data_IF_116877761479
#
_entry.id   IF_116877761479
#
_cell.length_a   1.000
_cell.length_b   1.000
_cell.length_c   1.000
_cell.angle_alpha   90.00
_cell.angle_beta   90.00
_cell.angle_gamma   90.00
#
_symmetry.space_group_name_H-M   'P 1'
#
loop_
_entity.id
_entity.type
_entity.pdbx_description
1 polymer ?
#
# COMPACT_ATOMS: atom_id res chain seq x y z
N UNK A 1 11.03 -6.26 21.65
CA UNK A 1 10.32 -6.06 22.88
C UNK A 1 9.96 -4.50 22.74
N UNK A 2 10.47 -3.72 22.10
CA UNK A 2 9.47 -2.10 22.11
C UNK A 2 8.56 -2.49 21.56
N UNK A 3 8.65 -2.77 19.99
CA UNK A 3 7.77 -2.82 19.16
C UNK A 3 6.38 -3.02 19.46
N UNK A 4 6.21 -5.16 20.25
CA UNK A 4 5.19 -5.49 20.12
C UNK A 4 4.68 -4.55 21.55
N UNK A 5 4.79 -3.85 22.67
CA UNK A 5 4.93 -2.93 23.10
C UNK A 5 3.67 -1.97 22.52
N UNK A 6 4.45 -1.23 21.78
CA UNK A 6 3.88 0.07 20.73
C UNK A 6 2.77 -0.53 20.39
N UNK A 7 2.56 -2.04 19.44
CA UNK A 7 1.55 -2.16 19.12
C UNK A 7 0.31 -2.36 19.79
N UNK A 8 1.10 -2.98 21.04
CA UNK A 8 -0.17 -3.14 22.21
C UNK A 8 -0.86 -1.94 22.21
N UNK A 9 -0.13 -0.65 22.95
CA UNK A 9 -0.08 0.50 23.54
C UNK A 9 -1.13 1.18 22.17
N UNK A 10 -0.78 1.07 21.00
CA UNK A 10 -2.21 1.53 19.72
C UNK A 10 -3.36 0.70 19.67
N UNK A 11 -3.19 -0.57 19.98
CA UNK A 11 -4.56 -1.43 19.69
C UNK A 11 -5.27 -0.61 21.12
N UNK A 12 -4.82 -1.05 22.07
CA UNK A 12 -5.62 -0.70 23.42
C UNK A 12 -6.35 0.81 23.42
N UNK A 13 -5.40 1.67 22.88
CA UNK A 13 -6.25 3.31 22.55
C UNK A 13 -7.27 3.42 21.24
N UNK A 14 -6.83 2.51 20.83
CA UNK A 14 -7.96 2.36 19.18
C UNK A 14 -8.86 1.56 19.35
N UNK A 15 -9.62 1.18 20.56
CA UNK A 15 -10.36 0.03 21.12
C UNK A 15 -11.78 1.12 21.38
N UNK A 16 -11.55 2.41 21.74
CA UNK A 16 -12.56 3.24 21.86
C UNK A 16 -13.39 3.43 20.68
N UNK A 17 -12.31 3.10 19.71
CA UNK A 17 -12.74 4.06 18.24
C UNK A 17 -13.04 2.86 17.18
N UNK A 18 -12.78 1.75 17.70
CA UNK A 18 -13.50 1.22 16.55
C UNK A 18 -14.80 0.97 16.42
N UNK A 19 -15.07 1.35 14.70
CA UNK A 19 -16.42 1.40 14.16
C UNK A 19 -16.91 -0.13 14.12
N UNK A 20 -18.53 0.30 14.79
CA UNK A 20 -19.46 -1.07 14.64
C UNK A 20 -19.62 -0.98 13.21
N UNK A 21 -19.08 -2.59 12.28
CA UNK A 21 -19.02 -2.67 10.94
C UNK A 21 -19.97 -3.95 10.57
N UNK A 22 -20.63 -3.88 9.43
CA UNK A 22 -21.71 -5.02 8.84
C UNK A 22 -20.27 -5.87 8.22
N UNK A 23 -20.69 -7.45 8.66
CA UNK A 23 -19.90 -8.36 8.24
C UNK A 23 -19.74 -8.39 7.03
N UNK A 24 -18.76 -8.94 6.30
CA UNK A 24 -17.92 -8.86 5.15
C UNK A 24 -17.72 -10.73 5.05
N UNK A 25 -18.44 -11.24 3.63
CA UNK A 25 -18.54 -12.46 3.71
C UNK A 25 -17.56 -12.98 3.10
N UNK A 26 -17.04 -14.52 3.91
CA UNK A 26 -15.72 -14.66 3.51
C UNK A 26 -15.75 -15.80 2.55
N UNK A 27 -15.03 -16.04 1.40
CA UNK A 27 -15.01 -17.27 0.21
C UNK A 27 -14.15 -17.23 0.72
N UNK A 28 -14.25 -19.60 0.57
CA UNK A 28 -12.64 -19.73 0.61
C UNK A 28 -12.83 -20.76 -0.27
N UNK A 29 -11.26 -21.48 -1.08
CA UNK A 29 -11.06 -22.34 -2.08
C UNK A 29 -10.34 -23.28 -1.32
N UNK A 30 -10.77 -24.45 -1.26
CA UNK A 30 -9.54 -25.55 -0.47
C UNK A 30 -8.48 -25.59 -1.33
N UNK A 31 -7.33 -25.34 -1.19
CA UNK A 31 -6.00 -25.50 -2.00
C UNK A 31 -6.08 -26.88 -2.91
N UNK A 32 -6.56 -27.87 -2.42
CA UNK A 32 -6.60 -29.17 -3.28
C UNK A 32 -7.61 -28.89 -4.15
N UNK A 33 -8.51 -28.36 -4.20
CA UNK A 33 -10.02 -27.79 -5.26
C UNK A 33 -9.30 -27.11 -6.05
N UNK A 34 -8.88 -26.15 -5.27
CA UNK A 34 -8.35 -24.83 -6.24
C UNK A 34 -6.59 -25.34 -7.55
N UNK A 35 -6.16 -26.05 -6.84
CA UNK A 35 -5.07 -26.51 -8.05
C UNK A 35 -5.96 -27.22 -9.23
N UNK A 36 -6.61 -28.31 -8.91
CA UNK A 36 -7.36 -29.00 -9.91
C UNK A 36 -8.43 -28.25 -10.37
N UNK A 37 -9.03 -27.10 -10.19
CA UNK A 37 -9.82 -25.98 -10.98
C UNK A 37 -8.80 -25.15 -12.19
N UNK A 38 -7.32 -25.41 -11.92
CA UNK A 38 -6.71 -24.08 -12.69
C UNK A 38 -5.39 -24.85 -12.66
N UNK A 39 -5.03 -26.47 -13.71
CA UNK A 39 -3.76 -27.03 -13.55
C UNK A 39 -3.06 -26.14 -14.69
N UNK A 40 -3.57 -25.66 -15.58
CA UNK A 40 -2.72 -24.71 -16.53
C UNK A 40 -1.96 -23.58 -15.39
N UNK A 41 -2.11 -23.32 -14.65
CA UNK A 41 -1.92 -22.20 -13.93
C UNK A 41 -1.58 -22.21 -12.42
N UNK A 42 -1.41 -23.55 -11.86
CA UNK A 42 -1.66 -23.69 -10.51
C UNK A 42 -1.07 -25.06 -10.43
N UNK A 43 0.20 -25.61 -9.19
CA UNK A 43 0.68 -26.83 -8.88
C UNK A 43 1.04 -26.59 -7.83
N UNK A 44 1.08 -27.87 -7.02
CA UNK A 44 1.17 -28.14 -5.18
C UNK A 44 1.69 -29.39 -5.20
N UNK A 45 2.77 -29.49 -4.27
CA UNK A 45 3.52 -30.12 -3.51
C UNK A 45 4.12 -30.29 -2.11
N UNK A 46 3.78 -31.70 -1.51
CA UNK A 46 4.26 -31.48 -0.22
C UNK A 46 5.91 -31.24 0.15
N UNK A 47 6.26 -29.99 0.37
CA UNK A 47 8.12 -30.18 1.24
C UNK A 47 8.22 -30.00 2.66
N UNK A 48 8.93 -30.73 2.93
CA UNK A 48 9.41 -30.53 4.42
C UNK A 48 11.16 -30.03 4.38
N UNK A 49 10.99 -28.67 5.31
CA UNK A 49 12.04 -27.78 5.19
C UNK A 49 12.10 -27.32 6.87
N UNK A 50 13.71 -28.40 7.53
CA UNK A 50 14.13 -27.91 8.63
C UNK A 50 13.04 -28.53 9.81
N UNK A 51 12.11 -29.62 9.55
CA UNK A 51 11.46 -30.17 10.06
C UNK A 51 10.29 -29.58 10.28
N UNK A 52 9.74 -28.50 9.37
CA UNK A 52 8.51 -28.15 9.08
C UNK A 52 8.10 -28.34 7.83
N UNK A 53 6.58 -28.98 7.96
CA UNK A 53 5.91 -29.35 6.43
C UNK A 53 5.35 -28.20 6.26
N UNK A 54 5.40 -27.97 5.04
CA UNK A 54 5.09 -27.13 3.73
C UNK A 54 4.15 -27.24 2.40
N UNK A 55 2.98 -26.64 2.56
CA UNK A 55 2.74 -26.67 0.95
C UNK A 55 3.92 -25.96 0.17
N UNK A 56 4.32 -26.26 -1.07
CA UNK A 56 5.13 -25.82 -2.03
C UNK A 56 4.26 -25.23 -3.21
N UNK A 57 2.98 -24.37 -3.34
CA UNK A 57 2.57 -24.01 -4.14
C UNK A 57 3.11 -22.59 -5.39
N UNK A 58 2.94 -23.53 -6.68
CA UNK A 58 3.55 -22.71 -8.16
C UNK A 58 2.64 -21.90 -8.54
N UNK A 59 2.62 -20.99 -8.95
CA UNK A 59 1.75 -20.40 -10.19
C UNK A 59 2.71 -19.52 -11.15
N UNK A 60 1.98 -19.84 -12.47
CA UNK A 60 2.66 -19.53 -13.38
C UNK A 60 2.29 -18.29 -14.28
N UNK A 61 3.57 -17.41 -14.25
CA UNK A 61 2.98 -16.32 -15.02
C UNK A 61 2.76 -16.40 -16.74
N UNK A 62 1.88 -15.65 -17.18
CA UNK A 62 1.00 -16.49 -17.91
C UNK A 62 1.30 -15.85 -19.58
N UNK A 63 2.76 -15.09 -19.25
CA UNK A 63 2.95 -14.30 -20.30
C UNK A 63 4.82 -14.78 -20.90
N UNK A 64 4.99 -14.97 -19.45
CA UNK A 64 6.82 -15.56 -19.94
C UNK A 64 6.41 -17.21 -19.57
N UNK A 65 5.75 -17.95 -19.17
CA UNK A 65 5.17 -19.17 -19.18
C UNK A 65 6.19 -19.64 -17.82
N UNK A 66 6.82 -18.75 -16.97
CA UNK A 66 8.20 -19.27 -15.90
C UNK A 66 6.93 -19.86 -14.99
N UNK A 67 7.46 -20.06 -14.04
CA UNK A 67 6.87 -21.03 -12.73
C UNK A 67 7.47 -20.12 -11.36
N UNK A 68 6.79 -19.52 -10.54
CA UNK A 68 6.80 -18.88 -8.92
C UNK A 68 6.32 -19.65 -7.89
N UNK A 69 7.33 -20.36 -7.62
CA UNK A 69 6.70 -20.87 -5.90
C UNK A 69 6.66 -20.58 -4.58
N UNK A 70 5.79 -20.62 -3.83
CA UNK A 70 5.79 -20.09 -2.54
C UNK A 70 5.86 -21.12 -1.26
N UNK A 71 6.19 -20.76 0.05
CA UNK A 71 5.86 -21.91 0.51
C UNK A 71 5.00 -21.82 1.54
N UNK A 72 3.95 -22.29 1.38
CA UNK A 72 3.07 -22.09 3.14
C UNK A 72 3.21 -23.78 4.14
N UNK A 73 3.32 -22.92 4.85
CA UNK A 73 3.20 -24.02 6.27
C UNK A 73 2.06 -24.68 6.65
N UNK A 74 2.39 -25.74 6.91
CA UNK A 74 1.22 -26.52 7.37
C UNK A 74 1.10 -26.58 8.74
N UNK A 75 -0.37 -26.79 9.38
CA UNK A 75 -0.45 -26.66 10.71
C UNK A 75 0.11 -25.33 11.68
N UNK A 76 0.46 -24.42 10.78
CA UNK A 76 1.22 -22.96 11.48
C UNK A 76 0.17 -21.67 10.88
N UNK A 77 -0.33 -21.22 11.92
CA UNK A 77 -1.50 -20.20 11.79
C UNK A 77 -0.70 -18.77 11.25
N UNK A 78 0.13 -19.20 9.94
CA UNK A 78 0.90 -17.87 8.78
C UNK A 78 -0.15 -18.23 7.60
N UNK A 79 -0.28 -17.00 7.48
CA UNK A 79 -0.97 -16.91 6.10
C UNK A 79 -0.13 -15.79 5.20
N UNK A 80 0.17 -15.81 4.29
CA UNK A 80 -0.07 -14.42 3.34
C UNK A 80 -0.77 -13.49 2.43
N UNK A 81 -0.20 -12.37 2.69
CA UNK A 81 -1.34 -11.18 2.36
C UNK A 81 -0.32 -10.58 1.38
N UNK A 82 -1.21 -9.87 0.60
CA UNK A 82 -0.82 -8.57 -0.37
C UNK A 82 -0.68 -9.41 -1.81
N UNK A 83 0.52 -9.38 -2.60
CA UNK A 83 1.24 -10.49 -3.98
C UNK A 83 0.60 -11.38 -4.52
N UNK A 84 1.41 -11.76 -3.50
CA UNK A 84 1.14 -13.92 -3.47
C UNK A 84 -0.35 -13.98 -4.16
N UNK A 85 -1.61 -13.63 -2.48
CA UNK A 85 -2.56 -14.06 -2.44
C UNK A 85 -3.56 -13.32 -3.76
N UNK A 86 -3.06 -11.73 -4.04
CA UNK A 86 -3.48 -11.38 -4.92
C UNK A 86 -3.53 -11.86 -6.35
N UNK A 87 -2.19 -12.70 -7.42
CA UNK A 87 -2.01 -13.06 -7.96
C UNK A 87 -2.74 -14.57 -8.13
N UNK A 88 -3.15 -15.01 -7.02
CA UNK A 88 -4.18 -15.99 -7.09
C UNK A 88 -5.36 -15.75 -6.80
N UNK A 89 -6.07 -15.15 -6.22
CA UNK A 89 -7.30 -14.64 -7.14
C UNK A 89 -7.48 -13.97 -8.49
N UNK A 90 -6.65 -13.56 -9.03
CA UNK A 90 -6.28 -13.16 -10.62
C UNK A 90 -6.43 -14.32 -10.99
N UNK A 91 -5.78 -15.29 -10.88
CA UNK A 91 -5.83 -16.63 -11.55
C UNK A 91 -7.88 -16.96 -11.33
N UNK A 92 -7.91 -17.29 -10.47
CA UNK A 92 -9.52 -17.84 -9.81
C UNK A 92 -10.65 -16.58 -10.69
N UNK A 93 -10.41 -15.33 -11.13
CA UNK A 93 -11.10 -14.61 -11.63
C UNK A 93 -11.05 -14.55 -12.92
N UNK A 94 -10.22 -15.24 -13.58
CA UNK A 94 -9.88 -15.03 -14.65
C UNK A 94 -9.72 -13.57 -15.62
N UNK A 95 -8.24 -12.83 -14.53
CA UNK A 95 -8.72 -11.63 -14.68
C UNK A 95 -7.74 -11.34 -16.18
N UNK A 96 -7.77 -10.07 -16.81
CA UNK A 96 -6.81 -9.57 -17.54
C UNK A 96 -5.20 -9.90 -17.50
N UNK A 97 -4.57 -10.78 -18.57
CA UNK A 97 -3.32 -11.43 -18.40
C UNK A 97 -2.36 -10.41 -17.83
N UNK A 98 -2.59 -9.04 -18.37
CA UNK A 98 -1.67 -7.71 -17.90
C UNK A 98 -1.09 -7.62 -16.44
N UNK A 99 -2.87 -7.69 -15.47
CA UNK A 99 -2.47 -7.78 -14.61
C UNK A 99 -1.91 -8.76 -13.63
N UNK A 100 -2.31 -9.93 -13.73
CA UNK A 100 -1.74 -11.46 -13.44
C UNK A 100 -0.03 -11.39 -13.59
N UNK A 101 0.36 -11.03 -15.08
CA UNK A 101 1.99 -10.95 -15.32
C UNK A 101 2.63 -9.45 -14.30
N UNK A 102 2.17 -8.65 -13.88
CA UNK A 102 2.56 -7.64 -12.96
C UNK A 102 2.75 -7.79 -11.68
N UNK A 103 1.91 -8.88 -11.28
CA UNK A 103 1.64 -9.76 -10.14
C UNK A 103 3.40 -10.38 -9.85
N UNK A 104 3.76 -11.14 -11.26
CA UNK A 104 4.76 -11.77 -10.82
C UNK A 104 6.29 -11.89 -11.78
N UNK A 105 7.12 -11.61 -11.26
CA UNK A 105 7.48 -12.51 -9.89
C UNK A 105 6.92 -11.51 -8.49
N UNK A 106 6.96 -11.74 -7.43
CA UNK A 106 6.83 -11.17 -6.35
C UNK A 106 7.89 -10.80 -6.11
N UNK A 107 8.00 -9.16 -5.70
CA UNK A 107 8.90 -8.41 -5.18
C UNK A 107 8.86 -8.40 -3.90
N UNK A 108 8.38 -8.64 -2.83
CA UNK A 108 8.03 -8.93 -1.78
C UNK A 108 6.35 -9.66 -1.06
N UNK A 109 7.16 -10.88 -0.32
CA UNK A 109 6.01 -11.66 0.05
C UNK A 109 5.67 -11.34 1.93
N UNK A 110 4.70 -11.00 1.85
CA UNK A 110 4.28 -10.31 3.03
C UNK A 110 3.32 -11.25 3.77
N UNK A 111 3.17 -11.37 5.43
CA UNK A 111 2.32 -12.47 5.67
C UNK A 111 1.73 -11.89 7.11
N UNK A 112 0.61 -12.72 7.46
CA UNK A 112 -0.30 -12.35 8.65
C UNK A 112 -0.39 -13.65 9.79
N UNK A 113 -0.14 -13.72 11.00
CA UNK A 113 0.60 -14.87 12.24
C UNK A 113 -0.10 -14.33 13.21
N UNK A 114 -0.05 -16.22 13.95
CA UNK A 114 -0.97 -15.56 14.95
C UNK A 114 0.28 -17.17 15.91
N UNK A 115 0.79 -16.74 17.16
CA UNK A 115 1.38 -17.30 17.90
C UNK A 115 2.67 -16.78 18.38
N UNK A 116 3.59 -17.73 18.91
CA UNK A 116 5.14 -17.22 19.36
C UNK A 116 5.47 -16.52 18.25
N UNK A 117 5.69 -15.47 18.70
CA UNK A 117 6.74 -14.60 17.65
C UNK A 117 8.51 -15.15 17.38
N UNK A 118 8.56 -15.78 18.01
CA UNK A 118 10.31 -16.26 17.91
C UNK A 118 10.15 -17.71 16.77
N UNK A 119 9.27 -18.48 16.92
CA UNK A 119 8.76 -19.71 15.67
C UNK A 119 7.93 -18.58 14.81
N UNK A 120 7.71 -17.84 14.49
CA UNK A 120 6.77 -17.43 13.62
C UNK A 120 8.08 -16.28 12.81
N UNK A 121 8.77 -16.20 13.35
CA UNK A 121 10.06 -14.93 12.42
C UNK A 121 11.27 -16.68 11.93
N UNK A 122 11.28 -17.31 12.31
CA UNK A 122 11.98 -18.30 12.28
C UNK A 122 11.02 -19.00 10.57
N UNK A 123 10.12 -19.18 10.78
CA UNK A 123 9.00 -19.72 9.65
C UNK A 123 8.90 -18.95 8.45
N UNK A 124 8.58 -17.37 9.09
CA UNK A 124 8.58 -16.65 8.01
C UNK A 124 9.55 -15.94 7.05
N UNK A 125 10.46 -16.48 7.58
CA UNK A 125 12.43 -16.22 6.93
C UNK A 125 12.25 -17.66 5.61
N UNK A 126 11.91 -18.82 6.28
CA UNK A 126 12.28 -20.11 5.62
C UNK A 126 11.16 -19.94 4.88
N UNK A 127 9.98 -19.04 4.71
CA UNK A 127 9.52 -18.89 3.18
C UNK A 127 9.36 -17.31 2.39
N UNK A 128 10.83 -16.92 3.02
CA UNK A 128 11.41 -15.93 2.05
C UNK A 128 9.98 -14.38 2.28
N UNK A 129 9.54 -14.36 3.73
CA UNK A 129 8.76 -13.41 3.67
C UNK A 129 9.83 -12.46 4.38
N UNK A 130 9.14 -10.94 4.07
CA UNK A 130 10.00 -9.84 4.01
C UNK A 130 10.43 -9.68 6.18
N UNK A 131 10.91 -9.65 6.71
CA UNK A 131 11.26 -9.27 8.21
C UNK A 131 10.04 -8.35 9.02
N UNK A 132 10.31 -7.33 8.27
CA UNK A 132 8.68 -5.95 8.46
C UNK A 132 7.77 -6.69 7.74
N UNK A 133 7.16 -7.29 6.84
CA UNK A 133 6.17 -7.63 6.29
C UNK A 133 5.34 -8.66 7.18
N UNK A 134 5.65 -8.99 7.98
CA UNK A 134 4.78 -9.46 8.99
C UNK A 134 3.92 -9.10 10.25
N UNK A 135 2.80 -9.13 9.68
CA UNK A 135 1.70 -8.76 10.57
C UNK A 135 0.90 -9.70 11.72
N UNK A 136 1.23 -9.40 13.34
CA UNK A 136 1.12 -10.16 14.14
C UNK A 136 -0.53 -9.58 13.77
N UNK A 137 -1.31 -11.36 14.21
CA UNK A 137 -2.67 -11.19 14.73
C UNK A 137 -2.67 -10.87 16.27
N UNK A 138 -4.22 -10.26 16.61
CA UNK A 138 -4.50 -9.64 18.30
C UNK A 138 -4.00 -10.88 19.31
N UNK A 139 -3.56 -10.77 20.32
CA UNK A 139 -3.59 -11.63 21.18
C UNK A 139 -4.88 -12.17 21.50
N UNK A 140 -5.15 -13.61 21.90
CA UNK A 140 -6.22 -14.53 21.78
C UNK A 140 -7.17 -14.72 20.77
N UNK A 141 -6.68 -14.32 19.49
CA UNK A 141 -7.33 -14.96 18.41
C UNK A 141 -6.78 -16.01 17.57
N UNK A 142 -6.96 -17.17 16.90
CA UNK A 142 -6.29 -18.29 16.43
C UNK A 142 -6.16 -18.35 15.21
N UNK A 143 -6.87 -16.94 14.10
CA UNK A 143 -6.82 -16.35 13.43
C UNK A 143 -7.56 -15.10 13.21
N UNK A 144 -7.16 -14.51 11.88
CA UNK A 144 -7.66 -13.09 11.67
C UNK A 144 -8.75 -13.11 11.89
N UNK A 145 -9.64 -12.15 12.06
CA UNK A 145 -11.03 -11.82 11.92
C UNK A 145 -11.07 -11.16 10.42
N UNK A 146 -12.17 -11.90 9.74
CA UNK A 146 -12.21 -11.75 8.17
C UNK A 146 -12.30 -10.24 7.85
N UNK A 147 -13.08 -10.04 8.76
CA UNK A 147 -14.26 -8.30 8.36
C UNK A 147 -12.90 -7.88 8.59
N UNK A 148 -12.39 -7.48 10.05
CA UNK A 148 -12.12 -6.73 10.54
C UNK A 148 -9.87 -6.74 9.26
N UNK A 149 -10.03 -8.24 9.01
CA UNK A 149 -9.09 -7.73 8.05
C UNK A 149 -9.15 -7.17 6.96
N UNK A 150 -10.33 -7.30 5.95
CA UNK A 150 -10.97 -6.81 5.04
C UNK A 150 -10.62 -5.07 5.21
N UNK A 151 -11.78 -4.65 6.26
CA UNK A 151 -11.52 -3.20 5.88
C UNK A 151 -10.30 -2.90 6.67
N UNK A 152 -9.46 -3.27 7.32
CA UNK A 152 -8.01 -2.94 7.42
C UNK A 152 -7.10 -2.95 6.39
N UNK A 153 -7.70 -3.34 5.17
CA UNK A 153 -6.71 -3.11 3.98
C UNK A 153 -6.85 -2.20 3.23
N UNK A 154 -5.69 -1.45 2.63
CA UNK A 154 -5.83 -0.45 1.57
C UNK A 154 -6.54 -0.14 0.40
N UNK A 155 -6.93 -1.45 0.20
CA UNK A 155 -7.19 -1.53 -1.33
C UNK A 155 -8.25 -2.58 -1.58
N UNK A 156 -9.47 -2.41 -2.10
CA UNK A 156 -10.45 -3.92 -2.57
C UNK A 156 -9.53 -5.08 -2.69
N UNK A 157 -8.46 -4.93 -3.48
CA UNK A 157 -7.94 -6.14 -4.25
C UNK A 157 -6.70 -6.67 -3.33
N UNK A 158 -6.85 -5.95 -2.19
CA UNK A 158 -6.29 -6.77 -1.18
C UNK A 158 -6.52 -7.27 0.06
N UNK A 159 -8.22 -7.63 -0.52
CA UNK A 159 -9.35 -8.31 0.99
C UNK A 159 -9.00 -9.90 0.55
N UNK A 160 -7.68 -10.42 0.45
CA UNK A 160 -7.46 -11.89 0.30
C UNK A 160 -6.08 -12.39 0.95
N UNK A 161 -6.27 -13.05 1.55
CA UNK A 161 -5.39 -14.06 1.96
C UNK A 161 -5.06 -15.28 1.74
N UNK A 162 -4.45 -15.68 1.88
CA UNK A 162 -3.46 -17.41 1.02
C UNK A 162 -2.66 -17.94 2.35
N UNK A 163 -3.57 -19.72 2.73
CA UNK A 163 -2.80 -20.23 3.75
C UNK A 163 -2.30 -21.43 3.05
N UNK A 164 -1.82 -22.46 4.13
CA UNK A 164 -1.55 -23.71 3.60
C UNK A 164 -3.02 -24.34 2.98
N UNK A 165 -4.49 -23.98 3.77
CA UNK A 165 -5.48 -24.73 3.48
C UNK A 165 -6.00 -24.12 2.40
N UNK A 166 -5.78 -23.11 2.02
CA UNK A 166 -6.66 -22.52 0.57
C UNK A 166 -6.74 -20.86 0.46
N UNK A 167 -7.56 -20.43 -0.31
CA UNK A 167 -7.21 -19.00 -0.83
C UNK A 167 -8.71 -18.32 -0.22
N UNK A 168 -8.59 -17.27 0.99
CA UNK A 168 -9.31 -16.49 1.59
C UNK A 168 -9.77 -15.25 0.73
N UNK A 169 -10.98 -14.88 0.45
CA UNK A 169 -11.36 -13.89 -0.33
C UNK A 169 -12.63 -12.86 0.05
N UNK A 170 -12.74 -11.49 -0.09
CA UNK A 170 -14.42 -11.19 -0.33
C UNK A 170 -14.76 -10.78 -1.33
N UNK A 171 -16.34 -10.56 -1.56
CA UNK A 171 -16.65 -10.65 -2.90
C UNK A 171 -16.16 -9.13 -3.41
N UNK A 172 -15.54 -8.34 -2.78
CA UNK A 172 -15.16 -6.96 -3.67
C UNK A 172 -13.51 -6.99 -4.25
N UNK A 173 -12.67 -8.08 -3.08
CA UNK A 173 -11.57 -8.72 -3.70
C UNK A 173 -11.54 -9.30 -5.53
N UNK A 174 -12.84 -10.08 -4.95
CA UNK A 174 -12.86 -11.32 -6.51
C UNK A 174 -13.20 -10.31 -7.95
N UNK A 175 -14.61 -8.65 -7.32
CA UNK A 175 -14.86 -8.25 -8.27
C UNK A 175 -13.79 -7.34 -8.98
N UNK A 176 -12.64 -7.22 -8.07
CA UNK A 176 -11.49 -6.35 -8.75
C UNK A 176 -10.47 -7.05 -9.04
N UNK A 177 -10.45 -8.41 -8.83
CA UNK A 177 -9.86 -9.07 -9.77
C UNK A 177 -10.24 -9.53 -11.32
N UNK A 178 -11.57 -9.81 -11.20
CA UNK A 178 -12.32 -9.79 -12.69
C UNK A 178 -12.82 -8.54 -13.23
N UNK A 179 -12.55 -7.14 -12.54
CA UNK A 179 -12.94 -6.02 -13.61
C UNK A 179 -11.55 -4.77 -13.95
N UNK A 180 -10.49 -5.05 -12.95
CA UNK A 180 -8.95 -4.38 -12.69
C UNK A 180 -9.58 -3.31 -11.96
N UNK A 181 -11.23 -3.02 -11.44
CA UNK A 181 -11.61 -1.62 -10.45
C UNK A 181 -11.33 -2.16 -9.04
N UNK A 182 -10.89 -1.00 -8.53
CA UNK A 182 -10.01 -0.81 -7.04
C UNK A 182 -10.69 0.17 -7.04
N UNK A 183 -10.92 0.02 -4.67
CA UNK A 183 -11.19 1.08 -4.56
C UNK A 183 -10.29 1.29 -3.05
N UNK A 184 -10.44 2.31 -2.09
CA UNK A 184 -9.80 3.18 -1.08
C UNK A 184 -10.54 2.33 0.17
N UNK A 185 -10.09 1.74 0.82
CA UNK A 185 -10.98 0.59 2.00
C UNK A 185 -10.59 1.61 2.92
N UNK A 186 -8.79 1.11 3.55
CA UNK A 186 -8.08 1.49 4.42
C UNK A 186 -9.01 2.58 5.81
N UNK A 187 -9.95 1.83 6.72
CA UNK A 187 -10.85 1.97 7.64
C UNK A 187 -10.07 1.80 8.76
N UNK A 188 -10.42 2.57 9.63
CA UNK A 188 -9.96 2.58 11.09
C UNK A 188 -10.47 1.11 11.62
N UNK A 189 -9.21 0.60 11.84
CA UNK A 189 -9.21 -1.00 12.41
C UNK A 189 -8.45 -0.75 13.65
N UNK A 190 -8.27 -1.14 15.44
CA UNK A 190 -7.72 -0.94 16.21
C UNK A 190 -6.29 -1.52 16.42
N UNK A 191 -6.11 -2.59 15.55
CA UNK A 191 -5.02 -3.48 15.04
C UNK A 191 -4.05 -2.87 14.27
N UNK A 192 -4.12 -1.76 13.19
CA UNK A 192 -3.89 -1.05 12.39
C UNK A 192 -3.94 0.16 12.55
N UNK A 193 -4.28 0.85 13.57
CA UNK A 193 -4.45 2.20 13.73
C UNK A 193 -3.41 2.90 14.09
N UNK A 194 -2.33 2.40 14.39
CA UNK A 194 -0.69 3.32 14.40
C UNK A 194 -0.38 3.42 12.68
N UNK A 195 -1.17 2.78 11.83
CA UNK A 195 -0.81 2.85 9.87
C UNK A 195 -1.58 3.91 9.64
N UNK A 196 -2.71 4.35 10.91
CA UNK A 196 -3.32 5.82 10.08
C UNK A 196 -4.78 4.82 9.31
N UNK A 197 -5.74 5.74 8.92
CA UNK A 197 -6.55 5.33 8.16
C UNK A 197 -6.45 6.21 6.55
N UNK A 198 -6.70 5.38 5.33
CA UNK A 198 -6.41 6.11 4.14
C UNK A 198 -8.23 6.75 3.52
N UNK A 199 -8.96 6.63 4.11
CA UNK A 199 -10.32 7.15 4.15
C UNK A 199 -10.62 8.45 5.38
N UNK A 200 -11.50 9.09 5.01
CA UNK A 200 -12.43 10.27 5.94
C UNK A 200 -14.13 10.18 5.91
N UNK A 201 -14.22 10.47 6.28
CA UNK A 201 -16.41 11.03 6.42
C UNK A 201 -16.39 12.63 6.71
N UNK A 202 -16.42 13.25 5.76
CA UNK A 202 -17.07 14.78 5.99
C UNK A 202 -18.66 14.82 5.57
N UNK A 203 -19.16 15.72 6.40
CA UNK A 203 -20.31 15.81 6.44
C UNK A 203 -21.13 14.40 5.85
N UNK A 204 -20.64 13.16 6.23
CA UNK A 204 -21.59 11.83 5.46
C UNK A 204 -21.06 11.11 4.40
N UNK A 205 -19.75 11.93 3.18
CA UNK A 205 -19.29 11.56 2.10
C UNK A 205 -17.73 11.36 2.21
N UNK A 206 -17.83 9.88 2.45
CA UNK A 206 -16.48 9.34 2.18
C UNK A 206 -15.52 10.02 1.23
N UNK A 207 -14.47 10.98 1.86
CA UNK A 207 -13.45 11.00 1.04
C UNK A 207 -12.14 10.38 1.35
N UNK A 208 -11.12 9.96 0.11
CA UNK A 208 -9.97 9.68 -0.31
C UNK A 208 -9.05 10.78 0.44
N UNK A 209 -8.17 10.14 1.50
CA UNK A 209 -6.92 10.99 2.13
C UNK A 209 -5.64 10.98 0.67
N UNK A 210 -4.52 11.50 1.12
CA UNK A 210 -3.49 11.95 0.05
C UNK A 210 -2.61 10.46 0.03
N UNK A 211 -2.79 9.88 1.17
CA UNK A 211 -1.81 8.32 1.58
C UNK A 211 -2.95 7.12 0.37
N UNK A 212 -4.31 7.79 0.39
CA UNK A 212 -5.24 6.37 -0.29
C UNK A 212 -5.17 6.85 -1.75
N UNK A 213 -4.94 7.70 -2.07
CA UNK A 213 -5.07 8.31 -3.61
C UNK A 213 -3.71 7.90 -4.21
N UNK A 214 -2.12 8.15 -3.49
CA UNK A 214 -0.81 7.32 -3.65
C UNK A 214 -1.34 6.01 -4.14
N UNK A 215 -2.46 4.85 -2.90
CA UNK A 215 -2.58 4.18 -3.15
C UNK A 215 -3.15 3.33 -4.65
N UNK A 216 -4.02 4.29 -4.65
CA UNK A 216 -4.87 4.00 -5.73
C UNK A 216 -4.34 3.94 -7.42
N UNK A 217 -3.00 5.05 -7.41
CA UNK A 217 -2.43 6.05 -8.45
C UNK A 217 -0.83 4.64 -8.66
N UNK A 218 -0.62 4.44 -7.55
CA UNK A 218 0.84 3.13 -7.47
C UNK A 218 -0.06 1.90 -8.25
N UNK A 219 -1.23 1.06 -7.57
CA UNK A 219 -1.53 0.02 -8.03
C UNK A 219 -2.24 0.08 -9.89
N UNK A 220 -2.04 1.22 -10.33
CA UNK A 220 -2.80 1.51 -12.21
C UNK A 220 -1.19 1.99 -12.55
N UNK A 221 -0.85 2.68 -11.99
CA UNK A 221 0.40 2.71 -12.80
C UNK A 221 1.67 1.41 -12.65
N UNK A 222 1.28 0.75 -11.97
CA UNK A 222 2.02 -0.67 -11.90
C UNK A 222 1.35 -1.63 -13.04
N UNK A 223 0.45 -1.17 -13.24
CA UNK A 223 -0.57 -2.47 -13.91
C UNK A 223 -0.95 -3.25 -12.91
N UNK A 224 -1.21 -3.39 -11.97
CA UNK A 224 -1.43 -4.31 -10.91
C UNK A 224 -3.18 -4.07 -10.95
N UNK A 225 -3.49 -2.99 -11.16
CA UNK A 225 -5.41 -2.82 -11.54
C UNK A 225 -5.45 -1.72 -12.90
N UNK A 226 -6.76 -1.78 -13.31
CA UNK A 226 -6.90 -1.17 -14.94
C UNK A 226 -7.51 0.40 -14.15
N UNK A 227 -8.06 0.27 -13.52
CA UNK A 227 -8.30 1.57 -12.85
C UNK A 227 -9.69 1.84 -11.24
N UNK A 228 -9.54 3.04 -10.97
CA UNK A 228 -10.14 3.05 -9.92
C UNK A 228 -11.09 4.03 -9.97
N UNK A 229 -12.60 4.20 -8.74
CA UNK A 229 -13.18 5.50 -8.21
C UNK A 229 -12.81 5.97 -7.78
N UNK A 230 -13.11 7.45 -8.39
CA UNK A 230 -12.58 8.37 -7.81
C UNK A 230 -13.50 9.88 -7.47
N UNK A 231 -13.91 10.24 -6.44
CA UNK A 231 -14.85 11.73 -6.38
C UNK A 231 -14.25 12.79 -6.47
N UNK A 232 -14.63 13.53 -7.49
CA UNK A 232 -13.71 14.71 -8.27
C UNK A 232 -13.86 15.39 -7.01
N UNK A 233 -15.14 15.67 -5.84
CA UNK A 233 -14.07 16.00 -4.92
C UNK A 233 -13.13 15.90 -4.28
N UNK A 234 -12.46 14.78 -4.26
CA UNK A 234 -11.17 15.03 -4.03
C UNK A 234 -9.88 15.65 -4.47
N UNK A 235 -10.13 16.21 -5.66
CA UNK A 235 -9.33 17.25 -6.23
C UNK A 235 -9.20 18.31 -5.55
N UNK A 236 -9.38 18.74 -4.01
CA UNK A 236 -9.43 19.85 -3.03
C UNK A 236 -8.29 19.31 -2.20
N UNK A 237 -7.79 18.18 -2.50
CA UNK A 237 -7.07 17.55 -1.60
C UNK A 237 -6.08 16.98 -2.48
N UNK A 238 -4.80 17.78 -2.49
CA UNK A 238 -3.44 17.45 -2.96
C UNK A 238 -2.61 15.95 -2.51
N UNK A 239 -2.14 15.13 -3.53
CA UNK A 239 -1.07 13.75 -3.01
C UNK A 239 -0.29 14.35 -2.45
N UNK A 240 0.24 15.37 -2.32
CA UNK A 240 1.27 16.48 -1.40
C UNK A 240 2.63 15.31 -1.82
N UNK A 241 2.91 15.19 -0.82
CA UNK A 241 4.55 14.52 -0.17
C UNK A 241 4.90 13.49 -1.19
N UNK A 242 3.62 12.48 -1.27
CA UNK A 242 3.54 11.21 -2.10
C UNK A 242 3.39 11.47 -3.62
N UNK A 243 3.36 12.07 -4.01
CA UNK A 243 4.07 12.77 -5.28
C UNK A 243 5.84 12.12 -5.44
N UNK A 244 6.68 13.02 -4.43
CA UNK A 244 7.87 12.65 -4.50
C UNK A 244 7.63 11.30 -3.66
N UNK A 245 7.53 10.69 -3.15
CA UNK A 245 7.36 9.18 -2.63
C UNK A 245 7.28 7.79 -3.43
N UNK A 246 6.26 8.24 -4.69
CA UNK A 246 6.15 7.32 -5.94
C UNK A 246 7.00 7.36 -6.66
N UNK A 247 7.65 8.87 -6.64
CA UNK A 247 8.58 8.68 -8.17
C UNK A 247 10.25 8.08 -7.35
N UNK A 248 9.85 8.47 -5.71
CA UNK A 248 11.62 7.82 -5.25
C UNK A 248 11.55 6.38 -5.22
N UNK A 249 10.57 5.78 -4.90
CA UNK A 249 10.08 4.19 -5.18
C UNK A 249 10.33 3.39 -6.55
N UNK A 250 9.86 3.87 -7.49
CA UNK A 250 10.33 3.68 -9.35
C UNK A 250 11.48 3.84 -9.33
N UNK A 251 11.95 5.30 -9.10
CA UNK A 251 13.96 5.57 -9.24
C UNK A 251 14.72 4.77 -10.08
N UNK A 252 14.44 3.12 -9.63
CA UNK A 252 15.62 2.32 -9.88
C UNK A 252 15.40 1.53 -10.73
N UNK A 253 13.63 1.67 -11.19
CA UNK A 253 12.73 0.68 -12.03
C UNK A 253 13.33 1.00 -13.43
N UNK A 254 13.13 0.09 -14.48
CA UNK A 254 13.79 -0.04 -15.79
C UNK A 254 12.73 0.96 -16.41
N UNK A 255 11.40 1.20 -15.96
CA UNK A 255 10.17 1.75 -16.35
C UNK A 255 9.94 2.98 -15.89
N UNK A 256 11.11 3.43 -14.92
CA UNK A 256 10.58 4.70 -14.58
C UNK A 256 10.40 6.08 -15.37
N UNK A 257 10.74 5.90 -16.19
CA UNK A 257 10.24 7.35 -17.54
C UNK A 257 8.63 7.01 -17.68
N UNK A 258 8.19 5.82 -17.85
CA UNK A 258 7.00 5.24 -18.25
C UNK A 258 5.96 5.65 -16.99
N UNK A 259 6.49 4.88 -15.51
CA UNK A 259 5.66 5.36 -14.69
C UNK A 259 5.47 6.81 -14.33
N UNK A 260 6.56 7.79 -14.29
CA UNK A 260 6.07 8.63 -14.27
C UNK A 260 5.12 9.68 -15.09
N UNK A 261 5.32 9.13 -16.78
CA UNK A 261 4.27 9.68 -17.53
C UNK A 261 2.90 9.07 -17.35
N UNK A 262 2.69 8.29 -16.82
CA UNK A 262 1.03 7.22 -16.00
C UNK A 262 0.87 8.06 -15.20
N UNK A 263 1.61 8.93 -13.63
CA UNK A 263 1.18 9.07 -12.68
C UNK A 263 0.96 10.61 -13.03
N UNK A 264 1.42 11.17 -13.99
CA UNK A 264 1.24 12.41 -14.79
C UNK A 264 -0.13 12.63 -15.11
N UNK A 265 -0.50 11.30 -16.08
CA UNK A 265 -1.78 11.38 -17.14
C UNK A 265 -2.82 11.14 -16.17
N UNK A 266 -2.85 9.99 -14.84
CA UNK A 266 -3.52 10.13 -13.71
C UNK A 266 -4.10 11.17 -13.19
N UNK A 267 -2.94 11.84 -12.44
CA UNK A 267 -3.13 12.51 -11.69
C UNK A 267 -3.60 14.19 -12.67
N UNK A 268 -3.92 14.32 -13.99
CA UNK A 268 -4.32 15.11 -14.59
C UNK A 268 -5.98 15.32 -14.62
N UNK A 269 -6.24 13.57 -14.86
CA UNK A 269 -7.57 13.13 -15.01
C UNK A 269 -8.15 13.41 -13.39
N UNK A 270 -7.32 13.37 -11.91
CA UNK A 270 -7.74 13.48 -11.19
C UNK A 270 -7.95 15.03 -10.15
N UNK A 271 -7.72 16.13 -11.17
CA UNK A 271 -7.54 17.48 -11.19
C UNK A 271 -6.31 17.49 -10.15
N UNK A 272 -5.67 16.57 -10.15
CA UNK A 272 -4.08 17.17 -9.29
C UNK A 272 -2.80 17.89 -9.86
N UNK A 273 -3.30 18.06 -11.01
CA UNK A 273 -2.37 18.68 -11.91
C UNK A 273 -2.55 19.83 -12.32
N UNK A 274 -2.08 21.17 -11.53
CA UNK A 274 -2.54 22.99 -12.26
C UNK A 274 -2.19 22.74 -13.67
N UNK A 275 -3.01 24.13 -14.13
CA UNK A 275 -2.97 24.33 -15.44
C UNK A 275 -1.75 24.80 -15.83
N UNK A 276 -1.25 25.55 -15.07
CA UNK A 276 0.02 25.54 -15.27
C UNK A 276 1.44 24.48 -15.86
N UNK A 277 1.14 23.54 -14.98
CA UNK A 277 2.10 22.53 -14.68
C UNK A 277 2.38 21.71 -16.21
N UNK A 278 3.51 22.30 -17.09
CA UNK A 278 3.27 21.53 -18.14
C UNK A 278 3.87 19.94 -18.44
N UNK A 279 4.23 19.56 -17.64
CA UNK A 279 4.93 18.23 -17.42
C UNK A 279 4.94 17.61 -15.78
N UNK A 280 5.46 16.34 -15.61
CA UNK A 280 5.73 15.57 -14.56
C UNK A 280 6.54 16.68 -13.33
N UNK A 281 7.85 17.12 -13.83
CA UNK A 281 8.97 18.02 -13.34
C UNK A 281 8.17 18.93 -12.56
N UNK A 282 7.28 19.85 -12.85
CA UNK A 282 6.35 21.24 -12.52
C UNK A 282 5.96 20.40 -11.32
N UNK A 283 5.02 19.08 -11.15
CA UNK A 283 4.22 18.76 -10.54
C UNK A 283 5.07 18.54 -8.77
N UNK A 284 6.27 17.66 -9.74
CA UNK A 284 7.28 17.76 -8.54
C UNK A 284 8.23 18.82 -7.95
N UNK A 285 8.44 19.81 -8.75
CA UNK A 285 8.90 20.69 -8.37
C UNK A 285 8.06 21.49 -6.87
N UNK A 286 6.76 21.76 -7.28
CA UNK A 286 5.64 22.04 -6.04
C UNK A 286 5.67 21.51 -5.33
N UNK A 287 5.77 20.45 -5.55
CA UNK A 287 5.38 19.10 -4.12
C UNK A 287 6.64 19.01 -3.65
N UNK A 288 8.13 19.24 -3.88
CA UNK A 288 9.24 19.84 -3.03
C UNK A 288 9.18 20.56 -2.44
N UNK A 289 8.99 21.84 -3.11
CA UNK A 289 8.65 23.34 -2.84
C UNK A 289 7.66 23.07 -1.46
N UNK A 290 6.89 22.26 -1.05
CA UNK A 290 6.37 22.12 -0.11
C UNK A 290 6.60 21.49 0.92
N UNK A 291 7.44 20.91 0.52
CA UNK A 291 8.29 19.52 1.45
C UNK A 291 9.79 19.69 1.13
N UNK A 292 10.15 20.60 1.26
CA UNK A 292 11.94 20.22 1.06
C UNK A 292 12.73 19.85 2.17
N UNK A 293 12.33 19.22 2.70
CA UNK A 293 12.85 18.33 3.46
C UNK A 293 13.13 17.02 3.12
N UNK A 294 12.28 16.45 2.06
CA UNK A 294 12.56 15.00 1.35
C UNK A 294 13.18 14.96 0.50
N UNK A 295 14.33 14.02 0.85
CA UNK A 295 14.98 13.18 0.73
C UNK A 295 14.87 12.12 -0.52
N UNK A 296 15.26 12.50 -1.91
CA UNK A 296 15.37 11.05 -2.64
C UNK A 296 16.46 10.10 -2.20
N UNK A 297 17.25 10.36 -1.91
CA UNK A 297 18.89 9.86 -1.35
C UNK A 297 18.97 9.59 -0.04
N UNK A 298 18.05 9.24 0.80
CA UNK A 298 18.41 9.27 2.15
C UNK A 298 18.42 7.52 2.75
N UNK A 299 19.57 6.71 3.26
CA UNK A 299 19.54 5.24 3.14
C UNK A 299 18.47 4.60 3.91
N UNK A 300 18.20 3.42 3.62
CA UNK A 300 16.45 2.65 4.77
C UNK A 300 17.34 2.86 5.87
N UNK A 301 16.10 2.86 6.85
CA UNK A 301 16.15 3.62 8.73
C UNK A 301 16.65 2.01 9.17
N UNK A 302 17.82 2.17 10.14
CA UNK A 302 17.82 1.15 10.72
C UNK A 302 17.22 0.76 11.85
N UNK A 303 17.18 -0.60 12.58
CA UNK A 303 16.50 -0.81 13.62
C UNK A 303 16.07 0.77 14.86
N UNK A 304 16.63 1.40 15.44
CA UNK A 304 16.26 2.54 15.55
C UNK A 304 15.73 3.47 15.48
N UNK A 305 15.84 3.65 13.66
CA UNK A 305 15.17 4.56 12.97
C UNK A 305 13.54 3.86 13.26
N UNK A 306 13.55 2.79 12.38
CA UNK A 306 11.90 2.03 12.68
C UNK A 306 11.40 2.42 14.30
N UNK A 307 11.93 2.00 15.18
CA UNK A 307 11.35 2.22 16.61
C UNK A 307 11.14 3.95 16.98
N UNK A 308 11.90 4.46 16.54
CA UNK A 308 11.60 6.10 16.65
C UNK A 308 9.98 6.61 15.94
N UNK A 309 10.12 5.94 14.64
CA UNK A 309 9.43 6.13 13.46
C UNK A 309 7.92 5.67 14.45
N UNK A 310 7.85 4.46 14.78
CA UNK A 310 6.86 3.85 15.03
C UNK A 310 5.63 4.77 16.40
N UNK A 311 7.23 5.52 17.20
CA UNK A 311 7.47 5.83 18.65
C UNK A 311 6.08 7.52 17.86
N UNK A 312 6.87 8.01 16.48
CA UNK A 312 5.86 9.18 16.19
C UNK A 312 4.75 8.73 15.72
N UNK A 313 4.49 8.12 15.17
CA UNK A 313 3.44 7.12 14.53
C UNK A 313 1.53 6.91 16.04
N UNK A 314 2.18 6.75 16.97
CA UNK A 314 1.72 6.57 17.90
C UNK A 314 1.36 8.08 19.03
N UNK A 315 2.11 8.95 18.67
CA UNK A 315 1.71 10.05 19.22
C UNK A 315 0.83 11.07 18.09
N UNK A 316 1.17 10.97 16.60
CA UNK A 316 -0.15 11.20 15.94
C UNK A 316 -1.62 10.24 16.25
N UNK A 317 -1.11 8.99 16.56
CA UNK A 317 -2.27 8.41 16.84
C UNK A 317 -3.31 8.75 18.11
N UNK A 318 -2.16 9.17 19.11
CA UNK A 318 -2.60 9.99 19.87
C UNK A 318 -3.46 11.50 20.12
N UNK A 319 -2.75 12.32 19.14
CA UNK A 319 -3.21 13.47 18.86
C UNK A 319 -4.83 13.41 17.58
N UNK A 320 -4.68 12.71 16.78
CA UNK A 320 -6.22 11.94 16.32
C UNK A 320 -7.15 11.84 17.37
N UNK A 321 -6.89 11.00 17.89
CA UNK A 321 -8.00 10.21 18.95
C UNK A 321 -8.08 11.11 19.94
N UNK A 322 -7.37 11.75 20.54
CA UNK A 322 -7.62 13.27 21.44
C UNK A 322 -9.09 13.91 20.60
N UNK A 323 -8.29 14.36 18.78
CA UNK A 323 -9.06 15.31 18.67
C UNK A 323 -11.30 14.90 18.19
N UNK A 324 -10.71 13.27 17.91
CA UNK A 324 -11.91 12.51 17.96
C UNK A 324 -12.63 12.72 18.85
N UNK A 325 -12.36 12.66 20.16
CA UNK A 325 -12.71 12.33 21.78
C UNK A 325 -13.37 13.44 21.71
N UNK A 326 -12.58 14.90 21.58
CA UNK A 326 -12.98 16.04 22.06
C UNK A 326 -13.76 17.18 20.84
N UNK A 327 -13.95 16.54 19.85
CA UNK A 327 -14.55 17.18 18.54
C UNK A 327 -14.03 18.45 18.27
N UNK A 328 -12.38 18.13 18.16
CA UNK A 328 -11.23 19.40 17.59
C UNK A 328 -12.06 19.49 16.17
N UNK A 329 -12.16 20.71 15.63
CA UNK A 329 -12.47 20.66 14.07
C UNK A 329 -11.27 20.71 13.35
N UNK A 330 -11.50 20.04 11.93
CA UNK A 330 -9.97 19.82 10.93
C UNK A 330 -9.35 20.71 10.65
N UNK A 331 -10.46 21.91 10.07
CA UNK A 331 -10.12 23.44 9.49
C UNK A 331 -10.20 23.15 8.04
N UNK A 332 -10.83 21.28 7.51
CA UNK A 332 -10.75 21.67 6.48
C UNK A 332 -12.06 22.47 5.67
N UNK A 333 -12.40 22.81 4.65
CA UNK A 333 -13.61 23.52 3.87
C UNK A 333 -13.80 22.56 2.49
N UNK A 334 -15.14 22.17 2.56
CA UNK A 334 -15.62 21.28 1.59
C UNK A 334 -16.97 22.33 0.62
N UNK A 335 -17.01 22.57 -0.54
CA UNK A 335 -17.66 23.24 -1.10
C UNK A 335 -19.13 21.63 -1.30
N UNK A 336 -20.15 21.70 -1.52
CA UNK A 336 -20.96 20.30 -1.47
C UNK A 336 -21.79 20.16 -2.39
N UNK A 337 -20.79 20.54 -4.11
CA UNK A 337 -21.99 20.33 -5.32
C UNK A 337 -22.04 19.43 -5.90
N UNK A 338 -23.63 19.09 -5.99
CA UNK A 338 -23.82 17.54 -6.77
C UNK A 338 -22.58 17.02 -7.88
N UNK A 339 -22.10 17.67 -8.25
CA UNK A 339 -20.73 17.35 -9.50
C UNK A 339 -19.78 16.56 -8.49
N UNK A 340 -19.75 16.95 -7.31
CA UNK A 340 -18.27 16.70 -6.60
C UNK A 340 -18.41 15.50 -5.73
N UNK A 341 -19.76 14.22 -5.73
CA UNK A 341 -20.19 13.77 -5.04
C UNK A 341 -20.69 12.44 -5.95
N UNK A 342 -20.56 12.77 -7.54
CA UNK A 342 -20.50 11.44 -8.47
C UNK A 342 -18.99 11.01 -8.71
N UNK A 343 -19.32 9.64 -8.25
CA UNK A 343 -17.88 9.07 -8.70
C UNK A 343 -17.90 8.79 -10.18
N UNK A 344 -16.45 9.19 -10.31
CA UNK A 344 -15.93 8.58 -11.96
C UNK A 344 -14.65 7.88 -12.24
N UNK A 345 -14.22 7.09 -13.22
CA UNK A 345 -13.07 5.91 -12.72
C UNK A 345 -12.27 6.77 -13.94
N UNK A 346 -11.06 6.87 -13.20
CA UNK A 346 -9.78 7.33 -13.31
C UNK A 346 -9.29 5.90 -13.85
N UNK A 347 -8.39 6.01 -15.44
CA UNK A 347 -7.92 4.62 -15.98
C UNK A 347 -6.57 5.09 -16.58
N UNK A 348 -5.60 4.71 -17.02
CA UNK A 348 -5.26 4.81 -18.35
C UNK A 348 -5.46 4.82 -19.51
N UNK A 349 -6.83 4.01 -20.16
CA UNK A 349 -7.39 4.20 -21.15
C UNK A 349 -7.24 5.45 -21.89
N UNK A 350 -6.45 5.20 -22.77
CA UNK A 350 -6.05 6.68 -24.32
C UNK A 350 -5.06 7.13 -23.83
N UNK A 351 -3.90 6.39 -23.28
CA UNK A 351 -2.72 6.89 -22.53
C UNK A 351 -1.78 6.45 -23.56
N UNK A 352 -0.94 6.66 -24.11
CA UNK A 352 0.29 6.10 -25.06
C UNK A 352 1.64 6.69 -24.35
N UNK A 353 2.08 6.00 -23.53
CA UNK A 353 3.52 6.12 -23.67
C UNK A 353 4.34 6.39 -24.51
N UNK A 354 4.92 7.86 -24.55
CA UNK A 354 6.25 8.03 -25.14
C UNK A 354 7.94 7.24 -25.24
N UNK A 355 8.09 6.90 -25.75
CA UNK A 355 9.85 6.24 -25.01
C UNK A 355 10.57 7.44 -25.42
N UNK A 356 10.71 8.39 -26.59
CA UNK A 356 11.48 9.63 -26.34
C UNK A 356 10.78 10.66 -24.78
N UNK A 357 9.97 10.12 -24.31
CA UNK A 357 9.23 11.00 -23.29
C UNK A 357 9.73 10.58 -21.86
N UNK A 358 9.85 9.35 -22.08
CA UNK A 358 10.20 8.74 -21.01
C UNK A 358 11.73 8.41 -20.61
N UNK A 359 12.88 8.72 -21.91
CA UNK A 359 14.32 8.91 -21.77
C UNK A 359 14.89 9.97 -21.31
N UNK A 360 13.36 10.87 -21.82
CA UNK A 360 14.02 12.58 -21.25
C UNK A 360 13.87 12.48 -19.85
N UNK A 361 12.61 12.59 -19.12
CA UNK A 361 11.95 12.45 -18.05
C UNK A 361 13.92 11.34 -17.10
N UNK A 362 14.07 9.87 -17.49
CA UNK A 362 15.24 9.24 -16.98
C UNK A 362 16.74 10.34 -16.76
N UNK A 363 16.74 10.82 -17.96
CA UNK A 363 17.52 12.07 -18.46
C UNK A 363 18.04 13.30 -17.28
N UNK A 364 16.58 13.53 -17.39
CA UNK A 364 16.78 15.12 -16.72
C UNK A 364 16.69 14.56 -15.14
N UNK A 365 16.71 13.84 -14.72
CA UNK A 365 16.17 12.99 -12.95
C UNK A 365 17.36 13.95 -12.01
N UNK A 366 18.94 13.99 -12.80
CA UNK A 366 19.78 14.44 -12.27
C UNK A 366 19.82 15.87 -11.59
N UNK A 367 19.24 16.85 -13.03
CA UNK A 367 19.18 17.96 -12.77
C UNK A 367 18.07 18.44 -12.12
N UNK A 368 17.10 17.17 -11.84
CA UNK A 368 16.03 17.70 -10.64
C UNK A 368 16.08 17.61 -8.89
N UNK A 369 17.39 16.34 -9.16
CA UNK A 369 18.01 16.30 -7.72
C UNK A 369 18.41 17.40 -7.41
N UNK A 370 19.28 17.65 -8.39
CA UNK A 370 20.00 19.24 -8.12
C UNK A 370 19.37 20.39 -7.73
N UNK A 371 18.51 20.72 -7.99
CA UNK A 371 17.11 21.54 -7.52
C UNK A 371 16.77 21.52 -6.47
N UNK A 372 16.29 20.02 -6.00
CA UNK A 372 15.74 19.47 -4.96
C UNK A 372 16.90 19.87 -3.88
N UNK A 373 17.93 19.10 -3.42
CA UNK A 373 19.57 19.50 -2.82
C UNK A 373 19.25 21.12 -2.21
N UNK A 374 19.43 22.02 -3.53
CA UNK A 374 19.65 23.27 -3.16
C UNK A 374 18.54 23.90 -1.90
N UNK A 375 17.10 23.22 -2.57
CA UNK A 375 15.54 23.94 -1.84
C UNK A 375 15.95 23.42 -0.71
N UNK A 376 16.12 22.24 -0.18
CA UNK A 376 16.77 21.40 0.75
C UNK A 376 17.83 22.37 2.13
N UNK A 377 18.55 22.59 1.25
CA UNK A 377 20.18 23.36 2.15
C UNK A 377 19.46 24.82 2.51
N UNK A 378 18.80 25.70 1.42
CA UNK A 378 17.93 26.66 1.87
C UNK A 378 17.16 26.39 3.60
N UNK A 379 16.43 25.90 3.13
CA UNK A 379 15.32 25.26 4.33
C UNK A 379 15.83 25.20 5.24
N UNK A 380 17.09 24.32 5.73
CA UNK A 380 17.73 24.47 6.65
C UNK A 380 18.77 25.28 7.45
N UNK A 381 18.94 26.43 6.48
CA UNK A 381 19.54 27.83 6.60
C UNK A 381 18.54 28.64 7.46
N UNK A 382 17.16 28.31 6.72
CA UNK A 382 15.97 29.28 7.56
C UNK A 382 16.06 28.80 9.00
N UNK A 383 15.81 29.35 9.63
CA UNK A 383 15.18 29.09 11.65
C UNK A 383 14.43 28.58 12.02
N UNK A 384 13.91 27.28 11.13
CA UNK A 384 12.32 26.98 11.88
C UNK A 384 12.78 26.04 13.29
N UNK A 385 11.53 27.14 13.73
CA UNK A 385 11.44 26.26 15.66
C UNK A 385 11.56 24.61 15.51
N UNK A 386 11.77 24.10 17.34
CA UNK A 386 11.88 22.68 16.85
C UNK A 386 10.79 21.75 16.43
N UNK A 387 9.56 22.78 17.33
CA UNK A 387 8.19 22.21 16.90
C UNK A 387 7.67 21.59 15.53
N UNK A 388 8.21 22.82 14.80
CA UNK A 388 8.17 22.74 13.24
C UNK A 388 8.79 21.70 12.62
N UNK A 389 9.98 21.75 12.71
CA UNK A 389 10.86 20.27 12.10
C UNK A 389 10.49 19.22 12.88
N UNK A 390 9.99 18.66 14.28
CA UNK A 390 9.57 17.53 14.56
C UNK A 390 8.23 17.28 13.80
N UNK A 391 7.21 18.12 13.55
CA UNK A 391 5.97 17.78 12.58
C UNK A 391 6.26 17.71 11.22
N UNK A 392 7.08 18.78 10.28
CA UNK A 392 7.83 18.42 9.27
C UNK A 392 8.18 17.04 8.80
N UNK A 393 9.62 16.56 10.00
CA UNK A 393 10.04 15.31 9.88
C UNK A 393 9.06 13.98 10.08
N UNK A 394 8.21 14.48 10.83
CA UNK A 394 7.21 13.04 10.61
C UNK A 394 6.54 12.88 9.53
N UNK A 395 6.32 13.88 8.64
CA UNK A 395 4.85 13.70 7.09
C UNK A 395 6.21 12.83 6.26
N UNK A 396 7.64 12.88 6.55
CA UNK A 396 8.57 12.26 5.76
C UNK A 396 9.03 11.11 6.22
N UNK A 397 8.89 10.19 7.54
CA UNK A 397 8.65 9.32 7.98
C UNK A 397 7.20 8.68 7.47
N UNK A 398 6.84 9.22 7.45
CA UNK A 398 5.49 8.53 6.63
C UNK A 398 5.58 8.11 5.34
N UNK A 399 5.79 8.78 4.87
CA UNK A 399 6.37 8.68 3.45
C UNK A 399 7.61 7.57 2.54
N UNK A 400 8.59 8.11 3.67
CA UNK A 400 9.85 6.89 3.52
C UNK A 400 9.65 5.28 3.66
N UNK A 401 8.86 4.80 4.72
CA UNK A 401 8.21 3.93 5.21
C UNK A 401 7.56 3.08 4.24
N UNK A 402 6.23 4.06 3.43
CA UNK A 402 5.65 3.27 2.16
C UNK A 402 6.33 2.59 1.14
N UNK A 403 8.07 2.90 0.99
CA UNK A 403 8.88 2.65 0.13
C UNK A 403 9.76 1.38 0.35
N UNK A 404 9.48 0.78 1.70
CA UNK A 404 10.19 -0.60 1.98
C UNK A 404 9.81 -1.89 1.08
N UNK A 405 9.33 -1.22 0.24
CA UNK A 405 9.44 -2.58 -1.02
C UNK A 405 10.80 -2.34 -1.62
N UNK A 406 11.68 -3.21 -0.75
CA UNK A 406 13.33 -3.30 -1.51
C UNK A 406 14.36 -2.72 -0.95
N UNK A 407 15.44 -2.88 -0.11
CA UNK A 407 16.38 -2.49 -0.42
C UNK A 407 17.30 -4.50 0.01
N UNK A 408 17.49 -4.66 -1.08
CA UNK A 408 18.66 -6.26 -1.12
C UNK A 408 19.97 -5.65 -0.76
N UNK A 409 19.75 -6.54 0.33
CA UNK A 409 21.56 -7.04 0.82
C UNK A 409 21.13 -8.81 1.04
#
# INVERSE_FOLDING_TARGET
MTESLIVQLSTLMASEFQPTVEGISENFIPMVEWVKAFPDSLRSAGICIDGIDFVKLGMKNPLSGKWYDLLLPKNERIWLKGGPPRAGIDITAASPISMLSYELPWNDVDAIASGEGSRIRRITRLMGVDPDGVEMVEPGNDKPDFTLYCLGRDTTQNQVYLGSDGLHYSDAAFYAAQTGEIRVVGQYIGGRALYGVDVMNFAGVEMVKPRGMMRLVKAVVEGKALCFDYLPGNSTMDMGIYWLVLSRKWLNRDTFGEYMQKMYYLGKQMGQVADSEQDIYDVLARAHGTYPFFDFESTPMNEVGIARWKAGKLIKQADREFGWKYRVPSGIRFSTLEEDLTSRKISLKGFTSSPHHSASITNHWSIFLNECRYRTQRFYQENHDAVSRFFLKSDLEESILDQFDNTED
#
